data_IF_026584964806
#
_entry.id   IF_026584964806
#
_cell.length_a   1.000
_cell.length_b   1.000
_cell.length_c   1.000
_cell.angle_alpha   90.00
_cell.angle_beta   90.00
_cell.angle_gamma   90.00
#
_symmetry.space_group_name_H-M   'P 1'
#
loop_
_entity.id
_entity.type
_entity.pdbx_description
1 polymer ?
#
# COMPACT_ATOMS: atom_id res chain seq x y z
N UNK A 1 -8.00 18.27 0.54
CA UNK A 1 -8.14 16.76 0.23
C UNK A 1 -5.87 16.54 -0.63
N UNK A 2 -5.49 16.02 -0.22
CA UNK A 2 -3.73 15.88 -0.75
C UNK A 2 -3.40 14.71 -1.52
N UNK A 3 -2.47 15.17 -2.50
CA UNK A 3 -1.96 13.90 -3.48
C UNK A 3 -1.14 12.81 -2.64
N UNK A 4 -1.62 11.90 -2.20
CA UNK A 4 -0.51 10.91 -1.48
C UNK A 4 1.10 10.51 -1.76
N UNK A 5 0.70 10.38 -3.13
CA UNK A 5 1.37 9.83 -4.31
C UNK A 5 1.23 10.52 -5.86
N UNK A 6 2.30 10.73 -6.33
CA UNK A 6 2.65 10.69 -8.01
C UNK A 6 3.58 9.60 -7.89
N UNK A 7 3.01 8.26 -8.78
CA UNK A 7 3.72 7.44 -8.90
C UNK A 7 4.12 7.19 -10.44
N UNK A 8 5.46 7.13 -10.67
CA UNK A 8 5.65 6.74 -12.05
C UNK A 8 6.38 5.48 -12.41
N UNK A 9 5.87 4.64 -13.46
CA UNK A 9 6.01 3.66 -13.62
C UNK A 9 7.09 3.36 -14.70
N UNK A 10 8.27 2.46 -14.48
CA UNK A 10 9.02 1.96 -16.11
C UNK A 10 9.35 0.97 -16.22
N UNK A 11 9.38 0.64 -16.91
CA UNK A 11 10.00 -0.92 -17.56
C UNK A 11 11.75 -1.05 -17.79
N UNK A 12 12.45 -1.65 -17.14
CA UNK A 12 13.72 -1.29 -17.09
C UNK A 12 14.44 -2.92 -18.21
N UNK A 13 15.47 -3.08 -18.18
CA UNK A 13 16.32 -4.22 -19.26
C UNK A 13 17.37 -4.82 -18.19
N UNK A 14 18.01 -3.39 -18.01
CA UNK A 14 18.75 -3.97 -16.74
C UNK A 14 19.02 -2.06 -16.28
N UNK A 15 19.90 -2.29 -15.31
CA UNK A 15 20.44 -1.36 -14.48
C UNK A 15 21.43 -0.30 -15.01
N UNK A 16 21.74 -0.68 -15.91
CA UNK A 16 23.00 0.40 -16.54
C UNK A 16 22.12 1.12 -17.23
N UNK A 17 21.13 1.69 -17.85
CA UNK A 17 20.25 2.41 -18.30
C UNK A 17 19.83 3.23 -17.29
N UNK A 18 20.96 4.37 -16.81
CA UNK A 18 20.34 4.84 -15.32
C UNK A 18 19.23 6.15 -16.21
N UNK A 19 19.57 6.42 -17.89
CA UNK A 19 18.43 7.97 -18.40
C UNK A 19 16.96 7.52 -17.81
N UNK A 20 16.34 6.04 -17.90
CA UNK A 20 14.43 6.05 -17.64
C UNK A 20 14.43 6.48 -16.06
N UNK A 21 15.36 6.11 -14.99
CA UNK A 21 15.07 6.84 -14.33
C UNK A 21 15.67 8.16 -13.81
N UNK A 22 16.42 8.83 -14.54
CA UNK A 22 16.44 10.12 -14.35
C UNK A 22 15.38 11.18 -14.70
N UNK A 23 15.25 11.01 -16.13
CA UNK A 23 13.60 10.72 -17.22
C UNK A 23 12.35 11.15 -15.82
N UNK A 24 12.18 9.96 -15.34
CA UNK A 24 11.33 9.63 -14.47
C UNK A 24 11.34 10.46 -13.38
N UNK A 25 12.50 10.99 -12.22
CA UNK A 25 12.64 11.44 -11.56
C UNK A 25 12.32 13.28 -11.76
N UNK A 26 13.12 13.57 -13.19
CA UNK A 26 12.55 14.83 -13.67
C UNK A 26 11.00 15.12 -14.30
N UNK A 27 10.63 13.97 -14.97
CA UNK A 27 8.92 14.00 -14.68
C UNK A 27 8.06 14.30 -13.43
N UNK A 28 8.38 13.66 -12.30
CA UNK A 28 7.93 13.54 -11.38
C UNK A 28 8.19 14.74 -10.67
N UNK A 29 9.30 15.33 -10.70
CA UNK A 29 9.53 16.60 -10.30
C UNK A 29 8.31 17.78 -11.04
N UNK A 30 8.36 17.78 -12.35
CA UNK A 30 7.37 18.86 -13.16
C UNK A 30 6.00 18.52 -12.90
N UNK A 31 5.51 17.38 -12.47
CA UNK A 31 4.62 16.69 -12.44
C UNK A 31 4.04 17.25 -10.24
N UNK A 32 4.86 17.18 -9.70
CA UNK A 32 4.65 18.30 -8.30
C UNK A 32 4.35 19.61 -8.33
N UNK A 33 5.43 19.83 -9.17
CA UNK A 33 5.32 21.62 -9.12
C UNK A 33 3.72 22.38 -10.19
N UNK A 34 3.20 20.88 -10.77
CA UNK A 34 2.14 21.88 -11.39
C UNK A 34 1.22 21.27 -11.20
N UNK A 35 0.86 20.45 -10.03
CA UNK A 35 -0.44 20.11 -9.05
C UNK A 35 -0.02 20.92 -8.19
N UNK A 36 1.32 21.88 -7.43
CA UNK A 36 1.56 22.93 -5.90
C UNK A 36 0.38 24.27 -6.82
N UNK A 37 1.04 24.50 -7.93
CA UNK A 37 0.55 25.68 -8.74
C UNK A 37 -0.74 25.54 -8.73
N UNK A 38 -1.41 24.70 -8.87
CA UNK A 38 -3.27 24.02 -8.64
C UNK A 38 -3.92 24.07 -7.23
N UNK A 39 -2.78 24.27 -6.22
CA UNK A 39 -3.56 24.81 -4.69
C UNK A 39 -3.36 23.35 -4.57
N UNK A 40 -2.92 22.04 -4.90
CA UNK A 40 -2.38 20.81 -4.29
C UNK A 40 -1.35 20.57 -3.62
N UNK A 41 -1.44 20.43 -2.13
CA UNK A 41 -0.27 19.69 -1.94
C UNK A 41 0.14 17.90 -2.28
N UNK A 42 1.10 17.53 -2.90
CA UNK A 42 2.00 16.62 -3.14
C UNK A 42 2.95 16.03 -2.27
N UNK A 43 2.36 15.11 -1.47
CA UNK A 43 3.14 14.23 -0.24
C UNK A 43 4.40 13.52 -0.53
N UNK A 44 4.43 12.86 -1.48
CA UNK A 44 5.21 12.22 -2.42
C UNK A 44 5.29 12.28 -4.01
N UNK A 45 6.28 11.75 -4.45
CA UNK A 45 7.10 11.20 -5.67
C UNK A 45 7.54 9.67 -5.61
N UNK A 46 6.76 8.80 -6.22
CA UNK A 46 7.67 7.59 -6.46
C UNK A 46 7.69 7.05 -7.98
N UNK A 47 8.99 6.01 -7.93
CA UNK A 47 9.14 5.07 -8.85
C UNK A 47 9.03 3.95 -8.60
N UNK A 48 8.13 3.36 -9.63
CA UNK A 48 7.93 1.81 -9.63
C UNK A 48 8.51 1.19 -10.74
N UNK A 49 8.94 0.03 -10.43
CA UNK A 49 9.45 -0.74 -11.66
C UNK A 49 9.00 -1.95 -12.25
N UNK A 50 9.11 -2.31 -13.22
CA UNK A 50 8.51 -4.16 -13.48
C UNK A 50 9.42 -4.90 -12.83
N UNK A 51 8.74 -6.00 -12.03
CA UNK A 51 9.99 -7.03 -11.48
C UNK A 51 11.15 -7.02 -11.81
N UNK A 52 12.31 -7.09 -10.42
CA UNK A 52 13.73 -7.07 -10.65
C UNK A 52 14.00 -8.74 -10.78
N UNK A 53 13.28 -9.73 -10.90
CA UNK A 53 13.62 -10.77 -11.56
C UNK A 53 14.10 -10.80 -13.20
N UNK A 54 13.68 -9.81 -13.88
CA UNK A 54 13.51 -9.55 -15.42
C UNK A 54 14.83 -8.92 -15.49
N UNK A 55 15.34 -7.71 -14.68
CA UNK A 55 16.44 -6.81 -15.37
C UNK A 55 17.35 -6.83 -14.61
N UNK A 56 17.49 -7.81 -13.64
CA UNK A 56 18.75 -9.08 -12.61
C UNK A 56 18.82 -10.11 -13.34
N UNK A 57 18.18 -10.83 -14.08
CA UNK A 57 17.82 -12.36 -14.45
C UNK A 57 19.69 -13.08 -14.94
N UNK A 58 19.81 -14.03 -14.67
CA UNK A 58 21.44 -14.69 -14.87
C UNK A 58 22.49 -14.26 -13.45
N UNK A 59 22.28 -12.89 -12.96
CA UNK A 59 23.59 -12.64 -12.01
C UNK A 59 22.86 -13.50 -10.69
N UNK A 60 24.06 -13.44 -9.95
CA UNK A 60 24.17 -14.30 -8.26
C UNK A 60 23.59 -13.11 -7.47
N UNK A 61 23.09 -14.24 -6.31
CA UNK A 61 22.57 -13.22 -5.36
C UNK A 61 23.46 -12.01 -4.77
N UNK A 62 24.97 -11.90 -4.86
CA UNK A 62 26.01 -11.07 -4.35
C UNK A 62 25.97 -10.08 -5.21
N UNK A 63 25.91 -10.21 -6.86
CA UNK A 63 25.86 -9.19 -7.70
C UNK A 63 24.45 -8.11 -7.87
N UNK A 64 23.21 -9.34 -7.86
CA UNK A 64 21.84 -8.27 -7.43
C UNK A 64 21.99 -7.92 -6.32
N UNK A 65 22.46 -7.96 -5.00
CA UNK A 65 22.16 -6.70 -4.10
C UNK A 65 23.06 -5.78 -4.04
N UNK A 66 24.50 -6.04 -4.92
CA UNK A 66 25.43 -4.89 -5.37
C UNK A 66 24.87 -3.90 -6.55
N UNK A 67 23.98 -4.60 -7.47
CA UNK A 67 23.27 -3.69 -8.66
C UNK A 67 22.30 -2.92 -7.81
N UNK A 68 21.32 -3.27 -6.96
CA UNK A 68 20.53 -2.45 -6.08
C UNK A 68 21.15 -1.67 -5.12
N UNK A 69 22.18 -1.85 -4.65
CA UNK A 69 23.01 -0.52 -3.82
C UNK A 69 23.13 0.86 -4.66
N UNK A 70 24.34 0.16 -5.56
CA UNK A 70 24.32 0.94 -6.69
C UNK A 70 23.04 1.63 -7.19
N UNK A 71 21.75 1.24 -7.51
CA UNK A 71 20.35 2.06 -7.79
C UNK A 71 20.31 2.80 -6.71
N UNK A 72 20.19 2.68 -5.80
CA UNK A 72 19.79 3.11 -4.79
C UNK A 72 20.71 4.41 -4.26
N UNK A 73 21.86 4.36 -4.33
CA UNK A 73 22.91 5.46 -4.52
C UNK A 73 22.42 6.32 -5.86
N UNK A 74 22.30 5.50 -6.48
CA UNK A 74 21.78 6.87 -7.73
C UNK A 74 20.49 7.81 -7.37
N UNK A 75 19.26 6.69 -6.98
CA UNK A 75 18.07 7.35 -6.50
C UNK A 75 18.60 8.40 -5.48
N UNK A 76 19.45 8.11 -4.81
CA UNK A 76 19.92 9.43 -3.30
C UNK A 76 20.42 11.16 -4.27
N UNK A 77 21.09 10.33 -5.23
CA UNK A 77 21.72 11.35 -5.89
C UNK A 77 20.90 12.05 -6.85
N UNK A 78 19.80 11.78 -7.07
CA UNK A 78 18.30 12.54 -7.96
C UNK A 78 17.06 12.83 -6.66
N UNK A 79 17.93 12.99 -5.32
CA UNK A 79 16.87 13.34 -4.41
C UNK A 79 15.37 12.58 -4.37
N UNK A 80 14.91 10.76 -5.11
CA UNK A 80 14.52 10.30 -4.70
C UNK A 80 14.28 9.44 -3.42
N UNK A 81 13.35 9.55 -2.53
CA UNK A 81 13.00 8.79 -1.01
C UNK A 81 12.23 7.53 -1.20
N UNK A 82 11.51 7.20 -2.24
CA UNK A 82 10.86 5.90 -2.96
C UNK A 82 11.28 5.46 -3.82
N UNK A 83 11.71 4.20 -4.14
CA UNK A 83 11.64 3.83 -5.05
C UNK A 83 11.21 2.17 -4.96
N UNK A 84 10.40 1.83 -5.72
CA UNK A 84 10.07 0.10 -5.67
C UNK A 84 10.40 -0.55 -6.99
N UNK A 85 11.49 -1.86 -6.66
CA UNK A 85 12.07 -2.50 -7.70
C UNK A 85 10.99 -3.52 -8.39
N UNK A 86 9.31 -3.74 -7.69
CA UNK A 86 8.76 -4.34 -8.39
C UNK A 86 8.62 -5.87 -7.26
N UNK A 87 8.24 -6.90 -7.58
CA UNK A 87 8.10 -8.04 -6.87
C UNK A 87 8.90 -9.08 -7.15
N UNK A 88 9.30 -10.18 -6.16
CA UNK A 88 9.65 -11.73 -6.76
C UNK A 88 8.43 -12.60 -6.57
N UNK A 89 8.58 -13.81 -7.68
CA UNK A 89 7.72 -14.60 -7.49
C UNK A 89 8.46 -16.04 -7.35
N UNK A 90 9.33 -16.13 -6.51
CA UNK A 90 10.54 -17.50 -6.70
C UNK A 90 10.49 -17.61 -5.56
N UNK A 91 10.58 -19.20 -4.84
CA UNK A 91 11.29 -19.08 -3.47
C UNK A 91 12.78 -18.35 -3.57
N UNK A 92 13.57 -18.76 -4.33
CA UNK A 92 15.04 -18.49 -4.49
C UNK A 92 15.23 -16.83 -4.38
N UNK A 93 14.06 -16.11 -5.22
CA UNK A 93 14.37 -14.61 -5.13
C UNK A 93 13.46 -14.13 -4.08
N UNK A 94 12.36 -14.67 -3.61
CA UNK A 94 11.44 -14.32 -2.15
C UNK A 94 12.82 -14.03 -0.98
N UNK A 95 13.67 -15.25 -1.10
CA UNK A 95 14.63 -15.44 -0.10
C UNK A 95 15.77 -14.14 0.24
N UNK A 96 15.75 -13.21 -1.01
CA UNK A 96 16.84 -12.48 -1.50
C UNK A 96 16.21 -10.98 -0.50
N UNK A 97 15.19 -10.76 -0.65
CA UNK A 97 14.55 -9.99 -0.27
C UNK A 97 15.06 -9.11 0.94
N UNK A 98 15.22 -10.18 2.32
CA UNK A 98 15.62 -9.81 3.35
C UNK A 98 16.83 -9.07 3.44
N UNK A 99 18.01 -9.30 2.84
CA UNK A 99 19.25 -8.81 2.17
C UNK A 99 19.15 -7.33 1.78
N UNK A 100 18.23 -7.19 0.53
CA UNK A 100 18.03 -6.29 -0.05
C UNK A 100 17.31 -5.43 1.03
N UNK A 101 16.65 -5.43 2.00
CA UNK A 101 15.81 -4.58 2.93
C UNK A 101 17.28 -4.11 3.73
N UNK A 102 17.83 -5.10 4.26
CA UNK A 102 19.03 -4.84 5.06
C UNK A 102 20.47 -3.78 4.64
N UNK A 103 20.47 -3.65 3.63
CA UNK A 103 21.70 -3.19 3.22
C UNK A 103 20.91 -2.21 2.16
N UNK A 104 19.59 -1.60 2.11
CA UNK A 104 19.17 -0.62 1.38
C UNK A 104 17.95 0.23 2.34
N UNK A 105 17.46 1.80 2.60
CA UNK A 105 16.52 2.40 3.16
C UNK A 105 15.76 2.95 2.65
N UNK A 106 15.65 2.97 0.82
CA UNK A 106 14.37 3.46 0.21
C UNK A 106 13.75 2.70 -0.61
N UNK A 107 14.58 1.50 -0.78
CA UNK A 107 14.16 0.23 -1.63
C UNK A 107 12.97 -0.67 -1.00
N UNK A 108 11.88 -0.45 -1.58
CA UNK A 108 10.83 -1.25 -1.35
C UNK A 108 10.25 -2.44 -2.72
N UNK A 109 9.77 -3.32 -2.17
CA UNK A 109 9.67 -4.38 -3.09
C UNK A 109 8.80 -5.18 -2.46
N UNK A 110 8.55 -6.04 -3.13
CA UNK A 110 7.38 -7.53 -2.76
C UNK A 110 7.29 -8.92 -3.24
N UNK A 111 6.16 -9.77 -2.82
CA UNK A 111 6.35 -11.01 -3.13
C UNK A 111 5.09 -11.38 -4.18
N UNK A 112 4.55 -12.09 -5.05
CA UNK A 112 3.93 -12.92 -5.41
C UNK A 112 3.23 -14.18 -4.81
N UNK A 113 2.45 -14.29 -4.26
CA UNK A 113 2.07 -15.61 -4.06
C UNK A 113 0.63 -16.41 -4.52
N UNK A 114 0.15 -15.26 -5.23
CA UNK A 114 -0.86 -16.10 -6.22
C UNK A 114 -2.19 -15.01 -7.19
N UNK A 115 -2.64 -15.50 -7.84
CA UNK A 115 -3.44 -15.02 -8.67
C UNK A 115 -4.81 -15.88 -9.28
N UNK A 116 -5.64 -15.30 -9.63
CA UNK A 116 -7.16 -15.87 -10.35
C UNK A 116 -6.69 -16.78 -11.14
N UNK A 117 -5.13 -17.18 -12.04
CA UNK A 117 -5.46 -17.95 -13.73
C UNK A 117 -4.09 -18.73 -12.87
N UNK A 118 -3.37 -18.67 -11.27
CA UNK A 118 -2.47 -19.79 -11.13
C UNK A 118 -3.18 -20.27 -10.17
N UNK A 119 -4.09 -19.25 -9.19
CA UNK A 119 -4.38 -20.05 -7.81
C UNK A 119 -2.97 -19.55 -6.90
N UNK A 120 -3.05 -20.24 -5.77
CA UNK A 120 -1.82 -19.81 -4.51
C UNK A 120 -0.53 -21.26 -4.75
N UNK A 121 -0.01 -20.11 -4.50
CA UNK A 121 2.02 -20.80 -4.79
C UNK A 121 1.75 -20.78 -3.33
N UNK A 122 2.07 -22.03 -2.33
CA UNK A 122 2.18 -22.49 -1.38
C UNK A 122 3.85 -22.12 -1.07
N UNK A 123 4.47 -22.86 -2.01
CA UNK A 123 5.98 -22.57 -1.41
C UNK A 123 6.51 -20.84 -1.57
N UNK A 124 5.66 -20.20 -2.18
CA UNK A 124 5.99 -18.62 -2.43
C UNK A 124 5.57 -18.24 -1.04
N UNK A 125 4.07 -18.40 -0.57
CA UNK A 125 3.02 -18.26 0.77
C UNK A 125 4.69 -18.62 1.97
N UNK A 126 4.93 -19.68 1.97
CA UNK A 126 5.91 -20.14 3.17
C UNK A 126 7.18 -19.82 3.13
N UNK A 127 7.76 -18.90 1.67
CA UNK A 127 8.94 -18.22 1.80
C UNK A 127 8.88 -17.03 1.78
N UNK A 128 7.69 -16.63 1.75
CA UNK A 128 7.52 -15.19 2.21
C UNK A 128 7.20 -14.88 3.64
N UNK A 129 6.67 -15.51 4.18
CA UNK A 129 6.41 -15.84 5.92
C UNK A 129 7.88 -15.60 6.44
N UNK A 130 8.84 -16.95 6.30
CA UNK A 130 10.56 -16.80 6.33
C UNK A 130 11.04 -15.13 5.94
N UNK A 131 10.77 -14.93 4.92
CA UNK A 131 10.95 -13.40 4.61
C UNK A 131 10.71 -12.14 5.60
N UNK A 132 9.22 -12.41 6.01
CA UNK A 132 8.77 -11.46 6.67
C UNK A 132 9.10 -11.37 8.17
N UNK A 133 9.78 -12.87 8.97
CA UNK A 133 10.11 -13.05 10.11
C UNK A 133 11.62 -12.49 9.95
N UNK A 134 12.26 -12.64 8.91
CA UNK A 134 13.87 -12.32 8.85
C UNK A 134 14.29 -10.89 9.02
N UNK A 135 13.19 -10.27 8.22
CA UNK A 135 13.44 -8.53 8.02
C UNK A 135 12.74 -8.25 9.36
N UNK A 136 11.88 -8.58 10.18
CA UNK A 136 11.21 -8.08 11.47
C UNK A 136 12.70 -8.55 12.66
N UNK A 137 12.98 -10.11 12.70
CA UNK A 137 14.65 -9.75 13.25
C UNK A 137 15.63 -9.21 12.72
N UNK A 138 16.01 -8.36 11.99
CA UNK A 138 17.11 -7.90 11.57
C UNK A 138 17.19 -6.63 11.11
N UNK A 139 15.73 -5.71 11.76
CA UNK A 139 15.29 -4.45 12.00
C UNK A 139 15.10 -4.02 12.73
N UNK A 140 15.10 -2.52 13.32
CA UNK A 140 14.82 -1.85 14.49
C UNK A 140 13.33 -2.22 14.90
N UNK A 141 12.69 -2.55 16.21
CA UNK A 141 11.42 -2.87 16.09
C UNK A 141 10.31 -3.71 15.18
N UNK A 142 11.69 -4.09 13.73
CA UNK A 142 10.87 -5.00 13.48
C UNK A 142 10.18 -3.87 11.81
N UNK A 143 10.62 -2.89 12.32
CA UNK A 143 10.28 -1.28 10.92
C UNK A 143 10.46 -1.92 9.59
N UNK A 144 11.68 -2.76 9.37
CA UNK A 144 11.75 -3.20 7.69
C UNK A 144 10.41 -3.47 7.15
N UNK A 145 9.99 -4.51 7.71
CA UNK A 145 8.70 -4.17 6.91
C UNK A 145 7.39 -3.72 6.55
N UNK A 146 8.05 -2.33 7.05
CA UNK A 146 7.38 -0.73 6.31
C UNK A 146 7.54 -1.23 4.44
N UNK A 147 8.79 -1.54 3.76
CA UNK A 147 9.37 -1.88 3.02
C UNK A 147 9.09 -3.16 2.20
N UNK A 148 8.14 -4.04 2.71
CA UNK A 148 7.86 -4.88 2.29
C UNK A 148 6.50 -5.57 2.23
N UNK A 149 5.59 -6.45 1.58
CA UNK A 149 4.54 -6.69 1.58
C UNK A 149 4.35 -8.03 0.48
N UNK A 150 3.40 -9.08 0.64
CA UNK A 150 2.96 -9.91 0.25
C UNK A 150 1.92 -9.77 -0.81
N UNK A 151 1.52 -10.18 -1.52
CA UNK A 151 0.45 -10.30 -2.50
C UNK A 151 -0.16 -11.40 -3.31
N UNK A 152 -1.69 -11.13 -3.25
CA UNK A 152 -2.16 -11.72 -4.27
C UNK A 152 -2.93 -10.92 -5.14
N UNK A 153 -3.32 -11.20 -6.89
CA UNK A 153 -4.41 -10.36 -7.55
C UNK A 153 -3.70 -9.08 -7.78
N UNK A 154 -2.29 -8.80 -7.23
CA UNK A 154 -2.31 -7.33 -7.43
C UNK A 154 -2.20 -6.77 -9.10
N UNK A 155 -2.57 -5.92 -9.55
CA UNK A 155 -2.17 -5.82 -11.23
C UNK A 155 -1.23 -4.33 -11.01
N UNK A 156 -0.58 -4.43 -12.04
CA UNK A 156 0.28 -3.31 -12.30
C UNK A 156 -0.15 -1.49 -12.23
N UNK A 157 0.34 -0.79 -12.38
CA UNK A 157 0.23 0.85 -11.97
C UNK A 157 -0.55 0.69 -10.88
N UNK A 158 -0.53 0.36 -9.48
CA UNK A 158 -1.09 0.44 -7.69
C UNK A 158 -0.15 1.73 -7.61
N UNK A 159 -0.52 2.66 -7.12
CA UNK A 159 0.38 3.75 -6.77
C UNK A 159 1.11 4.01 -5.34
N UNK A 160 0.58 2.69 -4.44
CA UNK A 160 1.12 2.79 -3.63
C UNK A 160 2.23 1.79 -2.91
N UNK A 161 3.30 1.54 -1.86
CA UNK A 161 3.77 0.78 -1.69
C UNK A 161 3.20 -0.10 -0.32
N UNK A 162 4.27 -1.35 -0.45
CA UNK A 162 5.45 -2.04 -1.26
C UNK A 162 4.52 -2.51 -2.54
N UNK A 163 3.55 -2.47 -2.67
CA UNK A 163 2.99 -3.61 -3.36
C UNK A 163 3.34 -3.01 -5.34
N UNK A 164 3.87 -1.56 -5.67
CA UNK A 164 3.47 -0.98 -6.87
C UNK A 164 4.71 -1.78 -7.67
N UNK A 165 4.44 -2.21 -8.90
CA UNK A 165 5.19 -1.96 -9.89
C UNK A 165 4.10 -1.99 -11.30
N UNK A 166 5.48 -2.56 -12.39
CA UNK A 166 4.70 -1.27 -13.53
C UNK A 166 5.19 -2.62 -15.04
N UNK A 167 4.31 -2.29 -16.10
CA UNK A 167 4.42 -2.93 -17.29
C UNK A 167 4.19 -1.47 -18.32
N UNK A 168 5.19 -1.94 -19.41
CA UNK A 168 4.59 -1.59 -20.61
C UNK A 168 5.59 -0.36 -20.52
N UNK A 169 4.89 0.96 -21.18
CA UNK A 169 5.80 2.06 -21.50
C UNK A 169 4.98 3.08 -20.38
N UNK A 170 6.54 3.82 -20.23
CA UNK A 170 6.66 5.13 -19.18
C UNK A 170 5.03 5.56 -19.28
N UNK A 171 4.71 5.66 -17.65
CA UNK A 171 3.61 6.03 -17.23
C UNK A 171 3.13 6.61 -16.17
N UNK A 172 1.91 7.30 -15.39
CA UNK A 172 1.94 7.78 -14.05
C UNK A 172 0.57 7.71 -14.03
N UNK A 173 0.37 7.09 -12.31
CA UNK A 173 -0.91 6.95 -11.57
C UNK A 173 -0.48 8.06 -10.26
N UNK A 174 -1.80 8.62 -9.79
CA UNK A 174 -2.47 8.91 -8.55
C UNK A 174 -2.57 8.69 -7.67
N UNK A 175 -2.17 8.86 -6.17
CA UNK A 175 -2.62 8.01 -4.98
C UNK A 175 -3.17 9.67 -4.29
N UNK A 176 -4.19 9.22 -3.31
CA UNK A 176 -5.08 10.10 -2.69
C UNK A 176 -4.82 9.78 -1.42
N UNK A 177 -5.45 11.20 -0.66
CA UNK A 177 -5.74 11.30 0.86
C UNK A 177 -6.66 11.53 0.95
N UNK A 178 -7.74 10.77 1.48
CA UNK A 178 -9.16 11.16 0.83
C UNK A 178 -9.77 10.84 2.74
N UNK A 179 -9.30 11.15 3.56
CA UNK A 179 -9.89 10.77 5.19
C UNK A 179 -10.62 12.15 5.32
N UNK A 180 -10.07 12.95 4.79
CA UNK A 180 -10.96 14.35 5.11
C UNK A 180 -12.26 14.47 4.34
N UNK A 181 -12.21 14.62 3.28
CA UNK A 181 -13.93 14.19 2.57
C UNK A 181 -14.96 13.02 2.85
N UNK A 182 -14.41 12.13 3.54
CA UNK A 182 -14.91 10.84 4.40
C UNK A 182 -15.57 11.64 5.44
N UNK A 183 -14.64 12.13 6.59
CA UNK A 183 -15.24 12.44 7.68
C UNK A 183 -15.80 13.78 7.46
N UNK A 184 -16.09 14.53 6.28
CA UNK A 184 -16.97 15.28 6.26
C UNK A 184 -18.44 15.14 5.36
N UNK A 185 -18.19 13.91 4.22
CA UNK A 185 -19.13 13.34 3.92
C UNK A 185 -20.42 12.52 4.76
N UNK A 186 -19.71 11.86 5.97
CA UNK A 186 -20.57 11.05 6.85
C UNK A 186 -20.84 11.30 8.31
N UNK A 187 -19.68 12.69 8.71
CA UNK A 187 -20.40 14.04 10.19
C UNK A 187 -21.49 14.45 9.29
N UNK A 188 -21.91 14.42 7.77
CA UNK A 188 -23.20 15.36 7.75
C UNK A 188 -24.27 14.38 7.37
N UNK A 189 -24.23 13.39 7.41
CA UNK A 189 -25.23 12.18 7.60
C UNK A 189 -26.13 11.58 8.60
N UNK A 190 -27.18 11.67 8.24
CA UNK A 190 -27.91 10.55 9.44
C UNK A 190 -27.81 9.06 9.44
N UNK A 191 -27.70 8.95 8.14
CA UNK A 191 -27.67 7.11 7.76
C UNK A 191 -26.96 7.00 6.56
N UNK A 192 -27.00 5.59 6.54
CA UNK A 192 -25.61 5.23 5.83
C UNK A 192 -25.88 5.46 3.90
N UNK A 193 -27.05 5.26 3.63
CA UNK A 193 -27.86 6.01 2.55
C UNK A 193 -27.53 7.36 2.21
N UNK A 194 -27.60 8.60 2.96
CA UNK A 194 -27.45 9.98 3.14
C UNK A 194 -25.52 9.94 2.78
N UNK A 195 -24.92 9.20 4.04
CA UNK A 195 -23.53 9.05 3.22
C UNK A 195 -23.10 8.65 2.38
N UNK A 196 -23.42 7.88 1.65
CA UNK A 196 -23.27 6.91 0.56
C UNK A 196 -23.53 8.72 -0.83
N UNK A 197 -24.44 9.54 -0.86
CA UNK A 197 -24.72 10.25 -1.61
C UNK A 197 -24.03 11.25 -1.06
N UNK A 198 -23.89 11.87 -0.22
CA UNK A 198 -23.07 12.78 0.01
C UNK A 198 -21.78 12.89 -0.41
N UNK A 199 -20.84 11.30 -0.40
CA UNK A 199 -19.94 10.93 -0.65
C UNK A 199 -19.38 10.84 -2.04
N UNK A 200 -19.99 10.47 -2.63
CA UNK A 200 -20.30 10.26 -4.10
C UNK A 200 -20.10 11.55 -4.64
N UNK A 201 -21.05 12.36 -4.16
CA UNK A 201 -21.52 13.90 -4.83
C UNK A 201 -19.72 14.51 -4.69
N UNK A 202 -19.26 14.48 -3.46
CA UNK A 202 -17.94 15.42 -2.88
C UNK A 202 -16.85 14.69 -4.25
N UNK A 203 -16.69 12.97 -4.28
CA UNK A 203 -15.66 12.72 -4.75
C UNK A 203 -15.58 12.75 -6.35
N UNK A 204 -16.51 12.82 -6.88
CA UNK A 204 -17.10 13.49 -8.51
C UNK A 204 -16.28 14.36 -8.50
N UNK A 205 -16.61 15.37 -7.79
CA UNK A 205 -16.42 16.84 -8.40
C UNK A 205 -14.84 17.15 -7.71
N UNK A 206 -14.41 16.34 -6.47
CA UNK A 206 -13.04 16.57 -6.59
C UNK A 206 -12.33 15.87 -7.31
N UNK A 207 -12.52 14.89 -7.33
CA UNK A 207 -11.45 13.41 -8.21
C UNK A 207 -11.62 13.57 -10.16
N UNK A 208 -12.08 14.40 -10.48
CA UNK A 208 -12.98 15.14 -11.76
C UNK A 208 -11.71 16.45 -11.90
N UNK A 209 -11.24 17.48 -10.80
CA UNK A 209 -10.34 18.79 -11.18
C UNK A 209 -9.10 17.92 -10.94
N UNK A 210 -8.52 17.05 -10.35
CA UNK A 210 -7.23 15.91 -10.20
C UNK A 210 -7.14 15.27 -11.47
N UNK A 211 -8.15 14.32 -12.22
CA UNK A 211 -8.12 13.92 -13.39
C UNK A 211 -8.01 15.18 -14.55
N UNK A 212 -8.77 15.90 -14.34
CA UNK A 212 -8.36 16.93 -15.60
C UNK A 212 -6.84 17.72 -15.78
N UNK A 213 -6.50 17.83 -14.24
CA UNK A 213 -4.53 18.29 -14.45
C UNK A 213 -3.86 17.21 -14.98
N UNK A 214 -4.22 15.73 -14.83
CA UNK A 214 -3.51 14.67 -14.65
C UNK A 214 -3.45 14.24 -16.33
N UNK A 215 -4.48 14.43 -17.34
CA UNK A 215 -4.45 14.46 -18.81
C UNK A 215 -3.65 15.63 -19.17
N UNK A 216 -3.73 16.98 -18.47
CA UNK A 216 -2.66 18.26 -19.06
C UNK A 216 -1.48 17.84 -18.85
N UNK A 217 -0.75 16.76 -17.86
CA UNK A 217 0.41 16.64 -17.57
C UNK A 217 0.69 15.33 -18.61
N UNK A 218 -0.08 14.41 -18.79
CA UNK A 218 0.06 13.59 -19.83
C UNK A 218 0.23 14.10 -21.31
N UNK A 219 -0.70 15.06 -22.05
CA UNK A 219 -0.77 15.41 -23.09
C UNK A 219 0.83 16.23 -23.21
N UNK A 220 1.10 17.27 -22.11
CA UNK A 220 2.52 18.24 -22.33
C UNK A 220 3.71 17.39 -22.21
N UNK A 221 3.46 16.26 -21.54
CA UNK A 221 4.82 15.15 -21.24
C UNK A 221 4.95 14.60 -21.89
N UNK A 222 3.72 13.99 -22.50
CA UNK A 222 4.24 12.93 -23.73
C UNK A 222 4.23 11.37 -22.24
N UNK A 223 3.93 12.04 -21.30
CA UNK A 223 4.14 10.25 -20.34
C UNK A 223 2.47 10.17 -20.12
N UNK A 224 2.13 8.80 -20.42
CA UNK A 224 0.74 8.18 -19.97
C UNK A 224 0.19 8.60 -19.21
N UNK A 225 -0.96 8.86 -18.81
CA UNK A 225 -1.99 8.93 -17.49
C UNK A 225 -2.69 7.73 -17.67
N UNK A 226 -2.25 6.52 -15.97
CA UNK A 226 -3.16 5.41 -16.26
C UNK A 226 -4.17 5.50 -14.89
N UNK A 227 -4.02 7.06 -14.36
CA UNK A 227 -6.08 6.89 -13.92
C UNK A 227 -4.99 7.43 -12.14
N UNK A 228 -6.45 7.40 -11.75
CA UNK A 228 -6.47 7.66 -10.12
C UNK A 228 -7.04 6.80 -8.90
N UNK A 229 -5.39 5.91 -8.60
CA UNK A 229 -5.82 4.92 -7.37
C UNK A 229 -7.14 5.67 -6.00
N UNK A 230 -8.29 5.55 -6.04
CA UNK A 230 -9.40 6.26 -4.99
C UNK A 230 -9.09 5.47 -3.67
N UNK A 231 -8.19 4.38 -3.53
CA UNK A 231 -8.39 4.12 -1.70
C UNK A 231 -8.05 5.12 -1.21
N UNK A 232 -8.97 4.75 -0.09
CA UNK A 232 -8.19 5.60 1.30
C UNK A 232 -7.20 5.22 1.99
N UNK A 233 -5.81 6.04 1.34
CA UNK A 233 -4.78 6.02 2.66
C UNK A 233 -5.37 7.25 3.51
N UNK A 234 -5.47 6.64 4.85
CA UNK A 234 -5.86 7.21 6.58
C UNK A 234 -4.59 8.21 6.16
N UNK A 235 -4.57 9.26 7.33
CA UNK A 235 -3.52 9.94 8.08
C UNK A 235 -3.19 10.26 9.40
N UNK A 236 -1.92 10.34 9.70
CA UNK A 236 -1.62 10.30 10.92
C UNK A 236 -2.36 11.50 12.18
N UNK A 237 -3.51 12.09 10.88
CA UNK A 237 -4.10 13.31 11.53
C UNK A 237 -5.52 13.07 12.26
N UNK A 238 -6.02 12.81 13.51
CA UNK A 238 -6.79 12.40 14.33
C UNK A 238 -8.31 12.76 13.41
N UNK A 239 -8.22 14.18 13.10
CA UNK A 239 -9.01 14.60 12.07
C UNK A 239 -9.39 13.93 11.05
N UNK A 240 -8.57 13.29 10.23
CA UNK A 240 -8.94 12.55 8.98
C UNK A 240 -9.20 11.46 9.31
N UNK A 241 -9.06 10.85 10.77
CA UNK A 241 -9.19 8.98 10.92
C UNK A 241 -10.38 8.69 10.27
N UNK A 242 -10.32 7.21 9.43
CA UNK A 242 -11.04 6.64 9.26
C UNK A 242 -12.32 5.97 10.13
N UNK A 243 -11.16 5.70 10.96
CA UNK A 243 -12.20 4.86 12.34
C UNK A 243 -13.52 5.92 12.92
N UNK A 244 -12.83 7.19 13.05
CA UNK A 244 -13.73 7.67 13.84
C UNK A 244 -14.72 8.30 12.82
N UNK A 245 -14.57 8.66 11.62
CA UNK A 245 -15.14 9.05 10.57
C UNK A 245 -16.17 7.61 10.33
N UNK A 246 -15.98 6.90 10.89
CA UNK A 246 -17.38 6.01 10.80
C UNK A 246 -18.11 5.92 12.26
N UNK A 247 -17.73 6.32 13.03
CA UNK A 247 -18.22 6.65 14.34
C UNK A 247 -18.86 7.94 14.71
N UNK A 248 -19.22 8.53 13.67
CA UNK A 248 -19.70 10.09 13.31
C UNK A 248 -20.94 9.30 12.42
N UNK A 249 -21.21 7.85 11.47
CA UNK A 249 -22.11 7.05 10.76
C UNK A 249 -23.17 6.11 11.77
N UNK A 250 -22.29 5.25 13.17
CA UNK A 250 -22.43 4.35 13.74
C UNK A 250 -22.58 5.03 14.96
N UNK A 251 -23.78 4.39 15.77
CA UNK A 251 -23.88 4.48 17.25
C UNK A 251 -22.62 3.78 18.51
N UNK A 252 -21.49 3.18 17.71
CA UNK A 252 -20.62 2.13 18.07
C UNK A 252 -19.50 2.29 17.58
N UNK A 253 -18.32 1.91 17.88
CA UNK A 253 -17.01 1.84 17.73
C UNK A 253 -16.76 0.98 16.35
N UNK A 254 -15.96 1.56 15.79
CA UNK A 254 -15.19 1.10 14.65
C UNK A 254 -14.59 0.02 15.55
N UNK A 255 -14.74 -1.39 14.58
CA UNK A 255 -14.93 -2.73 14.98
C UNK A 255 -16.32 -3.62 15.69
N UNK A 256 -17.39 -2.86 15.46
CA UNK A 256 -18.61 -2.88 16.19
C UNK A 256 -19.55 -3.73 15.05
N UNK A 257 -20.15 -4.26 15.14
CA UNK A 257 -21.75 -4.58 14.15
C UNK A 257 -21.65 -3.58 13.31
N UNK A 258 -22.14 -3.37 12.36
CA UNK A 258 -22.12 -2.16 11.29
C UNK A 258 -20.67 -1.66 10.52
N UNK A 259 -19.57 -1.78 11.38
CA UNK A 259 -18.47 -1.87 10.51
C UNK A 259 -18.20 -2.19 8.96
N UNK A 260 -18.57 -3.54 8.85
CA UNK A 260 -18.34 -4.11 7.66
C UNK A 260 -19.16 -3.41 6.51
N UNK A 261 -20.70 -3.13 6.86
CA UNK A 261 -21.62 -2.08 6.01
C UNK A 261 -21.52 -0.75 5.85
N UNK A 262 -20.56 -0.03 6.45
CA UNK A 262 -19.80 1.08 5.76
C UNK A 262 -18.36 0.97 5.15
N UNK A 263 -17.84 -0.65 5.65
CA UNK A 263 -16.93 -0.46 4.23
C UNK A 263 -17.49 -1.13 3.25
N UNK A 264 -18.42 -1.63 2.71
CA UNK A 264 -18.30 -2.30 2.02
C UNK A 264 -19.56 -0.90 1.43
N UNK A 265 -19.91 -0.21 1.70
CA UNK A 265 -20.68 1.18 1.17
C UNK A 265 -19.56 2.06 0.92
N UNK A 266 -18.45 2.29 1.17
CA UNK A 266 -17.57 3.08 1.05
C UNK A 266 -16.31 2.54 -0.35
N UNK A 267 -16.13 1.09 0.06
CA UNK A 267 -16.27 0.54 -1.51
C UNK A 267 -16.75 0.74 -2.64
N UNK A 268 -17.94 0.57 -2.55
CA UNK A 268 -18.75 1.26 -3.89
C UNK A 268 -18.92 2.37 -4.64
N UNK A 269 -18.85 3.23 -3.63
CA UNK A 269 -18.46 4.58 -3.59
C UNK A 269 -16.93 4.88 -4.53
N UNK A 270 -15.78 4.25 -4.03
CA UNK A 270 -14.51 4.41 -4.67
C UNK A 270 -14.54 4.12 -5.60
N UNK A 271 -15.64 3.20 -6.21
CA UNK A 271 -15.34 2.45 -7.49
C UNK A 271 -16.35 3.39 -8.34
N UNK A 272 -17.12 3.70 -8.44
CA UNK A 272 -18.09 4.11 -9.04
C UNK A 272 -17.96 5.71 -9.56
N UNK A 273 -16.85 6.29 -8.83
CA UNK A 273 -16.46 7.62 -9.67
C UNK A 273 -16.29 7.36 -11.10
N UNK A 274 -16.75 8.40 -12.04
CA UNK A 274 -16.35 8.77 -12.99
C UNK A 274 -15.05 9.03 -14.22
N UNK A 275 -14.00 8.61 -13.09
CA UNK A 275 -12.65 9.14 -13.35
C UNK A 275 -11.78 7.82 -13.84
N UNK A 276 -10.99 7.68 -14.77
CA UNK A 276 -10.16 6.99 -14.98
C UNK A 276 -9.48 6.43 -13.48
N UNK A 277 -9.81 5.30 -13.34
CA UNK A 277 -9.55 4.43 -12.28
C UNK A 277 -8.25 3.19 -12.25
N UNK A 278 -7.36 3.41 -11.01
CA UNK A 278 -6.72 2.31 -11.38
C UNK A 278 -6.05 1.75 -10.18
N UNK A 279 -5.55 1.04 -9.64
CA UNK A 279 -5.07 0.34 -8.61
C UNK A 279 -5.51 -0.77 -7.76
N UNK A 280 -5.76 -0.29 -6.52
CA UNK A 280 -6.54 -0.94 -5.87
C UNK A 280 -8.25 -0.68 -5.69
N UNK A 281 -8.47 0.79 -5.76
CA UNK A 281 -9.38 1.73 -6.13
C UNK A 281 -10.40 1.02 -5.03
N UNK A 282 -10.29 0.65 -3.73
CA UNK A 282 -10.98 0.35 -2.39
C UNK A 282 -10.41 0.84 -1.19
N UNK A 283 -11.27 0.57 0.16
CA UNK A 283 -10.98 0.71 1.24
C UNK A 283 -9.49 0.20 1.71
N UNK A 284 -8.64 0.96 2.10
CA UNK A 284 -7.47 0.87 3.09
C UNK A 284 -7.55 0.62 4.59
N UNK A 285 -7.35 -0.22 5.35
CA UNK A 285 -7.21 0.23 6.89
C UNK A 285 -6.23 -0.37 7.47
N UNK A 286 -5.18 0.42 6.90
CA UNK A 286 -3.52 0.46 7.41
C UNK A 286 -3.90 0.76 9.26
N UNK A 287 -3.55 -0.20 10.30
CA UNK A 287 -3.98 -0.48 11.50
C UNK A 287 -2.65 0.76 12.00
N UNK A 288 -1.17 0.71 11.30
CA UNK A 288 -0.78 1.59 12.52
C UNK A 288 -0.16 3.06 11.48
N UNK A 289 -1.01 3.23 10.50
CA UNK A 289 -1.44 4.73 9.32
C UNK A 289 -2.36 5.49 9.91
N UNK A 290 -3.18 4.80 10.87
CA UNK A 290 -4.41 5.73 11.21
C UNK A 290 -4.26 5.58 12.71
N UNK A 291 -4.81 7.06 13.44
CA UNK A 291 -4.80 6.80 15.39
C UNK A 291 -6.07 6.40 15.42
N UNK A 292 -6.74 6.22 14.85
CA UNK A 292 -8.05 6.04 15.07
C UNK A 292 -8.40 4.50 15.32
N UNK A 293 -7.89 4.06 13.82
CA UNK A 293 -7.64 2.03 14.12
C UNK A 293 -6.65 1.70 15.01
N UNK A 294 -5.63 2.54 15.19
CA UNK A 294 -4.69 2.46 16.50
C UNK A 294 -5.41 2.14 17.43
N UNK A 295 -5.74 3.38 17.96
CA UNK A 295 -6.74 3.47 18.99
C UNK A 295 -7.96 2.23 19.48
N UNK A 296 -8.43 1.78 18.26
CA UNK A 296 -9.97 0.98 18.43
C UNK A 296 -9.13 -0.41 18.54
N UNK A 297 -7.39 -0.87 18.29
CA UNK A 297 -7.04 -1.99 18.60
C UNK A 297 -6.46 -1.88 19.62
N UNK A 298 -5.93 -0.62 20.34
CA UNK A 298 -6.05 -0.55 21.51
C UNK A 298 -6.81 -0.84 22.82
N UNK A 299 -7.71 -0.62 22.08
CA UNK A 299 -9.63 -0.92 23.12
C UNK A 299 -10.31 -2.42 22.74
N UNK A 300 -9.01 -3.14 21.79
CA UNK A 300 -9.57 -4.51 21.56
C UNK A 300 -10.81 -4.67 20.95
N UNK A 301 -11.74 -3.65 20.42
CA UNK A 301 -12.53 -3.26 19.16
C UNK A 301 -13.25 -4.29 18.12
N UNK A 302 -11.59 -4.86 17.80
CA UNK A 302 -11.57 -5.58 16.62
C UNK A 302 -10.49 -6.70 16.19
N UNK A 303 -10.29 -7.54 15.90
CA UNK A 303 -8.77 -8.40 15.56
C UNK A 303 -8.76 -8.49 14.28
N UNK A 304 -7.36 -9.56 14.20
CA UNK A 304 -7.32 -9.86 12.85
C UNK A 304 -8.37 -10.52 12.48
N UNK A 305 -8.84 -11.20 12.69
CA UNK A 305 -10.06 -12.42 12.02
C UNK A 305 -11.13 -11.24 11.40
N UNK A 306 -11.45 -9.94 11.71
CA UNK A 306 -11.83 -8.90 11.77
C UNK A 306 -11.54 -8.16 10.40
N UNK A 307 -10.16 -8.01 10.61
CA UNK A 307 -9.70 -7.21 8.79
C UNK A 307 -9.73 -8.15 8.06
N UNK A 308 -9.44 -9.62 8.17
CA UNK A 308 -9.67 -10.69 6.83
C UNK A 308 -11.07 -10.17 6.59
N UNK A 309 -12.10 -9.85 7.66
CA UNK A 309 -13.69 -9.96 7.04
C UNK A 309 -13.46 -8.43 6.37
N UNK A 310 -13.06 -8.14 6.69
CA UNK A 310 -13.44 -6.41 5.86
C UNK A 310 -12.47 -6.40 5.10
N UNK A 311 -11.32 -7.46 4.69
CA UNK A 311 -10.58 -7.82 3.28
C UNK A 311 -11.73 -7.75 2.30
N UNK A 312 -12.81 -9.09 2.53
CA UNK A 312 -13.69 -9.25 1.81
C UNK A 312 -14.38 -7.53 1.08
N UNK A 313 -14.63 -6.83 1.34
CA UNK A 313 -14.96 -5.56 0.78
C UNK A 313 -14.31 -4.64 0.87
N UNK A 314 -12.95 -4.58 1.05
CA UNK A 314 -12.00 -3.51 1.05
C UNK A 314 -11.21 -3.59 -0.23
N UNK A 315 -10.23 -2.83 0.00
CA UNK A 315 -9.49 -2.78 -1.26
C UNK A 315 -7.87 -3.40 -1.13
N UNK A 316 -7.15 -2.95 0.19
CA UNK A 316 -5.83 -3.34 0.06
C UNK A 316 -5.27 -4.82 0.87
N UNK A 317 -6.19 -5.59 2.06
CA UNK A 317 -6.54 -6.81 2.91
C UNK A 317 -5.82 -6.21 4.29
N UNK A 318 -4.50 -6.96 4.61
CA UNK A 318 -3.94 -6.92 5.97
C UNK A 318 -3.01 -6.02 5.81
N UNK A 319 -2.97 -4.57 6.43
CA UNK A 319 -2.29 -3.73 5.85
C UNK A 319 -1.52 -3.01 7.68
N UNK A 320 -0.35 -2.71 7.60
CA UNK A 320 0.55 -2.42 8.73
C UNK A 320 -0.18 -3.23 10.06
N UNK A 321 -0.09 -4.68 10.11
CA UNK A 321 -0.88 -5.28 11.26
C UNK A 321 0.66 -5.86 12.03
N UNK A 322 0.71 -5.07 12.93
CA UNK A 322 1.97 -5.32 14.03
C UNK A 322 1.37 -6.90 14.73
N UNK A 323 1.84 -8.07 14.61
CA UNK A 323 1.42 -9.57 15.03
C UNK A 323 2.78 -9.61 15.85
N UNK A 324 2.56 -10.48 17.01
CA UNK A 324 3.75 -11.19 17.70
C UNK A 324 4.82 -11.54 17.62
N UNK A 325 6.10 -10.84 17.79
CA UNK A 325 7.51 -11.00 17.57
C UNK A 325 8.30 -12.79 17.38
N UNK A 326 7.38 -13.60 18.31
CA UNK A 326 7.71 -15.03 18.59
C UNK A 326 6.71 -15.76 17.55
N UNK A 327 5.74 -15.18 16.66
CA UNK A 327 4.54 -15.92 15.48
C UNK A 327 5.64 -16.97 14.87
N UNK A 328 5.03 -18.03 14.67
CA UNK A 328 6.04 -19.55 13.83
C UNK A 328 5.86 -19.05 12.09
N UNK A 329 6.20 -19.42 11.38
CA UNK A 329 6.06 -19.37 10.09
C UNK A 329 4.78 -19.60 9.99
N UNK A 330 4.29 -20.91 10.46
CA UNK A 330 3.40 -21.74 9.73
C UNK A 330 1.99 -20.79 10.11
N UNK A 331 2.09 -20.28 11.20
CA UNK A 331 0.97 -19.32 10.80
C UNK A 331 0.83 -18.04 10.16
N UNK A 332 2.19 -17.39 10.47
CA UNK A 332 2.68 -16.62 9.18
C UNK A 332 1.59 -16.85 7.55
N UNK A 333 2.23 -17.98 7.16
CA UNK A 333 1.72 -18.79 6.43
C UNK A 333 0.25 -18.82 5.84
N UNK A 334 -0.14 -19.65 6.98
CA UNK A 334 -1.74 -19.70 6.82
C UNK A 334 -2.22 -18.31 6.54
N UNK A 335 -1.84 -17.02 7.67
CA UNK A 335 -2.46 -15.90 7.17
C UNK A 335 -2.36 -15.36 6.07
N UNK A 336 -1.31 -15.38 5.05
CA UNK A 336 -0.87 -15.15 4.19
C UNK A 336 -1.97 -16.08 2.89
N UNK A 337 -2.26 -17.30 2.83
CA UNK A 337 -3.06 -18.42 2.25
C UNK A 337 -4.95 -17.86 2.55
N UNK A 338 -4.99 -17.51 3.89
CA UNK A 338 -6.36 -17.04 4.03
C UNK A 338 -6.05 -15.58 3.38
N UNK A 339 -5.61 -14.33 3.26
CA UNK A 339 -5.76 -13.34 2.20
C UNK A 339 -5.88 -13.69 0.92
N UNK A 340 -4.63 -14.76 0.47
CA UNK A 340 -4.70 -14.86 -0.90
C UNK A 340 -6.01 -15.29 -1.70
N UNK A 341 -6.66 -16.29 -0.72
CA UNK A 341 -7.61 -16.97 -0.57
C UNK A 341 -9.13 -16.30 -1.18
N UNK A 342 -9.08 -14.89 0.02
CA UNK A 342 -9.90 -13.74 -0.18
C UNK A 342 -9.97 -13.11 -1.68
N UNK A 343 -8.53 -12.87 -2.05
CA UNK A 343 -8.10 -12.10 -3.51
C UNK A 343 -8.45 -12.65 -3.91
N UNK A 344 -8.18 -14.11 -4.32
CA UNK A 344 -8.79 -15.29 -5.72
C UNK A 344 -10.23 -15.24 -5.96
N UNK A 345 -10.76 -15.83 -4.45
CA UNK A 345 -12.19 -15.81 -4.27
C UNK A 345 -13.43 -14.84 -4.89
N UNK A 346 -12.63 -13.65 -4.65
CA UNK A 346 -13.38 -12.15 -5.28
C UNK A 346 -12.46 -11.55 -6.09
N UNK A 347 -11.70 -12.04 -6.75
CA UNK A 347 -10.53 -11.55 -7.79
C UNK A 347 -10.88 -10.38 -7.44
N UNK A 348 -9.80 -9.43 -6.65
CA UNK A 348 -9.49 -8.50 -6.21
C UNK A 348 -8.24 -8.80 -5.48
N UNK A 349 -7.65 -7.39 -6.14
CA UNK A 349 -6.00 -7.37 -5.44
C UNK A 349 -6.08 -7.76 -3.47
N UNK A 350 -5.40 -7.95 -3.18
CA UNK A 350 -4.79 -8.00 -1.75
C UNK A 350 -3.92 -7.94 -1.29
N UNK A 351 -3.13 -7.42 -0.08
CA UNK A 351 -1.76 -7.95 0.30
C UNK A 351 -2.06 -7.78 1.99
N UNK A 352 -0.87 -7.92 2.41
CA UNK A 352 -0.36 -8.49 3.27
C UNK A 352 0.98 -7.88 3.61
N UNK A 353 1.26 -6.91 4.44
CA UNK A 353 2.22 -5.82 5.45
C UNK A 353 1.98 -5.83 6.63
N UNK A 354 2.79 -7.43 6.96
CA UNK A 354 2.64 -7.72 8.68
C UNK A 354 3.97 -7.19 9.52
N UNK A 355 3.98 -6.69 10.60
CA UNK A 355 4.93 -6.61 11.39
C UNK A 355 5.45 -7.61 12.57
N UNK A 356 6.03 -8.44 12.33
CA UNK A 356 6.20 -9.34 13.64
C UNK A 356 6.85 -8.34 14.57
N UNK A 357 6.61 -8.14 15.79
CA UNK A 357 7.40 -7.27 16.86
C UNK A 357 8.71 -7.89 17.36
N UNK A 358 9.70 -7.61 17.08
CA UNK A 358 10.82 -8.47 18.26
C UNK A 358 10.88 -8.73 19.59
N UNK A 359 10.68 -9.61 20.16
CA UNK A 359 10.98 -9.92 21.83
C UNK A 359 9.44 -9.46 22.35
N UNK A 360 8.46 -9.42 21.42
CA UNK A 360 7.14 -8.70 22.20
C UNK A 360 5.98 -9.75 21.48
N UNK A 361 4.79 -9.55 22.59
CA UNK A 361 3.78 -11.03 22.35
C UNK A 361 2.42 -10.22 22.09
N UNK A 362 1.65 -10.67 21.70
CA UNK A 362 0.05 -9.78 21.69
C UNK A 362 -0.56 -8.99 23.11
N UNK A 363 -0.92 -8.40 22.57
CA UNK A 363 -1.47 -7.45 24.03
C UNK A 363 -0.63 -6.12 24.35
N UNK A 364 0.75 -6.58 24.02
CA UNK A 364 2.36 -5.45 23.92
C UNK A 364 2.23 -4.29 23.30
N UNK A 365 2.12 -2.85 23.95
CA UNK A 365 2.28 -1.95 22.83
C UNK A 365 3.41 -2.30 21.56
N UNK A 366 3.54 -1.74 20.20
CA UNK A 366 4.48 -1.32 19.46
C UNK A 366 5.82 -0.12 20.07
N UNK A 367 6.88 -0.14 19.09
CA UNK A 367 7.77 1.29 19.69
C UNK A 367 8.22 1.94 18.26
N UNK A 368 7.50 2.11 16.87
CA UNK A 368 8.15 2.00 15.97
C UNK A 368 8.96 3.34 15.51
N UNK A 369 8.63 4.22 16.14
CA UNK A 369 9.94 5.91 15.99
C UNK A 369 9.65 6.31 14.56
N UNK A 370 8.65 6.49 14.18
CA UNK A 370 8.39 6.55 13.00
C UNK A 370 7.46 7.79 12.50
N UNK A 371 7.68 8.71 11.56
CA UNK A 371 7.14 9.34 11.09
C UNK A 371 5.75 9.04 10.73
N UNK A 372 5.61 7.92 9.66
CA UNK A 372 4.47 7.74 9.18
C UNK A 372 3.63 6.53 10.19
N UNK A 373 3.83 6.00 11.37
CA UNK A 373 3.57 5.07 11.68
C UNK A 373 3.06 5.57 13.46
N UNK A 374 2.29 5.31 13.61
CA UNK A 374 1.26 4.92 15.28
C UNK A 374 1.35 4.09 16.08
N UNK A 375 1.80 3.96 16.99
CA UNK A 375 2.05 3.00 17.95
C UNK A 375 0.50 2.20 17.99
N UNK A 376 0.31 0.91 18.08
CA UNK A 376 -0.56 0.13 18.83
C UNK A 376 -0.30 -1.02 19.37
N UNK A 377 -1.51 -2.08 20.16
CA UNK A 377 -1.15 -3.25 20.45
C UNK A 377 -1.03 -4.44 19.76
N UNK A 378 -0.22 -5.03 19.71
CA UNK A 378 0.38 -5.88 18.90
C UNK A 378 -1.03 -7.39 19.06
N UNK A 379 -1.70 -7.65 17.73
CA UNK A 379 -2.62 -8.54 17.58
C UNK A 379 -2.63 -10.07 18.28
N UNK A 380 -3.77 -10.10 18.42
CA UNK A 380 -3.51 -11.87 18.87
C UNK A 380 -4.23 -12.47 17.31
N UNK A 381 -2.74 -13.56 17.35
CA UNK A 381 -2.97 -14.52 15.88
C UNK A 381 -2.75 -15.96 16.68
N UNK A 382 -4.16 -16.87 16.29
CA UNK A 382 -4.14 -18.07 16.93
C UNK A 382 -4.47 -19.16 16.18
#
# INVERSE_FOLDING_TARGET
MKIRTITTGISLQSLQKQEKIKQAAEFNRQAQIFFEKQGYEVQTTRIATNTWEEYLQGLSKIEMINEIQTLEQLCQSLNISFFNIGYASKPETIDIIPDINKYTSIIYCSSKIGDRETGINFENARESAKTIKRISQESENGYGNFRFCVWANCQPDIPFFPTAYHTGNTSFTIGLELGDLIMQALSQANNITTAEQNLQLILELELNKIAVIAEKLSDKFAVSYKGIDTSIAPSLDKQTSIAFAYEKLMSGKFGHSGTLAISGMLTRVLKSVSVKICGYSGLMLPVCEDVGLAARANEQTYDITNLLLYSAVCGCGLDTVPIPGDITIEKITALLIDMATLAIKLNKPLSARLFPIPNKKAGEMTTFNSPYLVDCKIFTVD
#
